data_IF_646667828826
#
_entry.id   IF_646667828826
#
_cell.length_a   1.000
_cell.length_b   1.000
_cell.length_c   1.000
_cell.angle_alpha   90.00
_cell.angle_beta   90.00
_cell.angle_gamma   90.00
#
_symmetry.space_group_name_H-M   'P 1'
#
loop_
_entity.id
_entity.type
_entity.pdbx_description
1 polymer ?
#
# COMPACT_ATOMS: atom_id res chain seq x y z
N UNK A 1 6.78 19.72 1.21
CA UNK A 1 6.54 18.89 0.16
C UNK A 1 6.76 17.29 0.88
N UNK A 2 8.21 17.40 1.82
CA UNK A 2 8.78 16.34 2.51
C UNK A 2 7.58 15.62 3.77
N UNK A 3 6.88 16.35 4.22
CA UNK A 3 6.05 16.32 5.13
C UNK A 3 4.70 15.08 4.92
N UNK A 4 4.84 15.36 3.68
CA UNK A 4 3.30 14.69 3.10
C UNK A 4 3.44 13.33 2.76
N UNK A 5 4.89 13.04 1.94
CA UNK A 5 4.85 11.64 2.19
C UNK A 5 5.60 10.63 3.42
N UNK A 6 5.90 11.11 4.01
CA UNK A 6 6.58 10.41 5.33
C UNK A 6 5.13 10.20 5.88
N UNK A 7 4.09 10.50 5.94
CA UNK A 7 2.77 10.55 6.77
C UNK A 7 1.80 8.88 6.00
N UNK A 8 2.20 8.70 4.67
CA UNK A 8 1.18 7.75 4.29
C UNK A 8 1.58 6.24 5.32
N UNK A 9 3.54 5.75 5.45
CA UNK A 9 3.92 4.21 5.54
C UNK A 9 3.53 4.53 7.10
N UNK A 10 3.55 5.80 8.04
CA UNK A 10 3.44 5.68 9.03
C UNK A 10 2.18 5.56 9.45
N UNK A 11 1.18 6.12 9.03
CA UNK A 11 -0.34 6.14 9.22
C UNK A 11 -0.38 4.28 8.73
N UNK A 12 -0.10 3.73 8.10
CA UNK A 12 -0.32 2.37 7.72
C UNK A 12 0.00 1.58 8.67
N UNK A 13 0.99 1.62 9.53
CA UNK A 13 1.55 0.50 11.01
C UNK A 13 0.63 1.56 11.97
N UNK A 14 0.24 2.90 11.86
CA UNK A 14 -0.49 2.86 13.32
C UNK A 14 -2.10 2.28 13.04
N UNK A 15 -2.48 2.82 11.71
CA UNK A 15 -3.76 2.08 11.34
C UNK A 15 -3.91 0.48 11.32
N UNK A 16 -3.00 -0.08 11.42
CA UNK A 16 -2.92 -1.68 11.60
C UNK A 16 -3.14 -1.77 13.56
N UNK A 17 -2.79 -1.10 13.70
CA UNK A 17 -2.62 -1.05 15.23
C UNK A 17 -4.39 -0.57 16.15
N UNK A 18 -4.80 0.13 15.08
CA UNK A 18 -6.29 0.45 15.28
C UNK A 18 -7.36 -0.62 15.17
N UNK A 19 -7.20 -0.76 13.49
CA UNK A 19 -8.09 -1.42 12.95
C UNK A 19 -7.75 -2.93 12.58
N UNK A 20 -6.81 -3.26 13.15
CA UNK A 20 -6.01 -4.94 13.07
C UNK A 20 -5.58 -5.21 11.70
N UNK A 21 -5.30 -6.26 11.19
CA UNK A 21 -4.59 -6.66 10.04
C UNK A 21 -5.04 -6.62 8.21
N UNK A 22 -6.11 -5.85 8.60
CA UNK A 22 -7.08 -5.49 7.16
C UNK A 22 -8.32 -4.23 7.68
N UNK A 23 -8.44 -3.67 6.76
CA UNK A 23 -9.28 -2.06 7.38
C UNK A 23 -9.34 -1.46 5.89
N UNK A 24 -10.88 -0.95 5.55
CA UNK A 24 -10.80 0.11 4.92
C UNK A 24 -10.55 1.23 5.36
N UNK A 25 -9.84 2.49 4.23
CA UNK A 25 -9.36 3.78 4.32
C UNK A 25 -9.78 4.73 3.05
N UNK A 26 -10.12 5.70 3.16
CA UNK A 26 -10.14 6.60 2.13
C UNK A 26 -9.19 7.48 1.78
N UNK A 27 -8.61 7.72 0.81
CA UNK A 27 -7.67 8.70 -0.31
C UNK A 27 -8.58 9.68 -1.31
N UNK A 28 -9.19 10.25 -0.52
CA UNK A 28 -10.01 11.35 -1.51
C UNK A 28 -10.77 11.12 -2.39
N UNK A 29 -10.77 10.68 -3.41
CA UNK A 29 -12.43 9.67 -4.27
C UNK A 29 -12.02 8.43 -4.21
N UNK A 30 -11.05 7.71 -3.83
CA UNK A 30 -10.63 6.48 -4.05
C UNK A 30 -10.30 6.12 -2.02
N UNK A 31 -11.43 4.80 -2.39
CA UNK A 31 -11.67 3.55 -1.32
C UNK A 31 -10.40 2.21 -1.45
N UNK A 32 -9.85 2.45 -0.21
CA UNK A 32 -8.11 1.75 -0.50
C UNK A 32 -8.57 0.44 0.74
N UNK A 33 -8.45 -1.16 0.29
CA UNK A 33 -8.33 -1.77 1.28
C UNK A 33 -6.97 -1.99 1.59
N UNK A 34 -6.80 -2.12 2.97
CA UNK A 34 -5.13 -2.13 3.09
C UNK A 34 -4.81 -3.60 4.08
N UNK A 35 -4.33 -4.56 3.57
CA UNK A 35 -3.62 -5.72 3.94
C UNK A 35 -2.52 -5.60 4.30
N UNK A 36 -2.20 -6.09 5.94
CA UNK A 36 -0.68 -5.84 6.92
C UNK A 36 -0.36 -6.78 7.50
N UNK A 37 -0.80 -8.22 7.23
CA UNK A 37 -1.02 -9.31 7.36
C UNK A 37 0.14 -10.50 6.26
N UNK A 38 0.83 -10.92 6.20
CA UNK A 38 2.03 -12.07 5.38
C UNK A 38 1.01 -12.85 4.82
N UNK A 39 0.22 -13.91 5.72
CA UNK A 39 -0.66 -14.90 4.99
C UNK A 39 -1.77 -14.30 4.29
N UNK A 40 -2.04 -13.10 4.59
CA UNK A 40 -3.10 -12.14 4.19
C UNK A 40 -3.24 -11.89 2.22
N UNK A 41 -1.58 -11.16 2.81
CA UNK A 41 -0.80 -10.54 1.60
C UNK A 41 -0.45 -11.79 0.50
N UNK A 42 -0.05 -13.08 1.02
CA UNK A 42 -0.15 -14.19 0.14
C UNK A 42 -1.17 -14.78 -1.02
N UNK A 43 -2.61 -14.43 0.59
CA UNK A 43 -3.81 -15.22 -0.66
C UNK A 43 -3.99 -13.87 -1.40
N UNK A 44 -3.71 -12.68 -1.44
CA UNK A 44 -4.46 -12.16 -2.39
C UNK A 44 -3.20 -12.35 -3.64
N UNK A 45 -2.37 -12.47 -3.52
CA UNK A 45 -1.23 -12.66 -4.74
C UNK A 45 -2.01 -13.47 -5.28
N UNK A 46 -2.19 -14.61 -4.72
CA UNK A 46 -2.07 -16.00 -5.39
C UNK A 46 -3.74 -16.23 -5.86
N UNK A 47 -4.39 -15.16 -5.24
CA UNK A 47 -5.87 -14.71 -5.80
C UNK A 47 -5.67 -13.63 -7.48
N UNK A 48 -4.89 -13.28 -7.54
CA UNK A 48 -4.56 -12.56 -8.34
C UNK A 48 -4.98 -12.44 -10.02
N UNK A 49 -4.85 -14.21 -10.20
CA UNK A 49 -4.46 -14.50 -11.51
C UNK A 49 -3.12 -14.49 -12.48
N UNK A 50 -3.59 -14.90 -13.98
CA UNK A 50 -2.40 -14.94 -14.68
C UNK A 50 -2.36 -13.52 -15.28
N UNK A 51 -3.32 -12.39 -14.83
CA UNK A 51 -3.13 -11.37 -15.43
C UNK A 51 -3.21 -10.27 -14.43
N UNK A 52 -2.52 -9.45 -13.48
CA UNK A 52 -2.43 -9.35 -12.41
C UNK A 52 -2.58 -7.85 -13.01
N UNK A 53 -3.79 -6.56 -12.30
CA UNK A 53 -4.06 -5.32 -12.83
C UNK A 53 -3.65 -4.84 -11.13
N UNK A 54 -2.69 -3.24 -11.72
CA UNK A 54 -1.98 -3.05 -11.06
C UNK A 54 -2.61 -1.69 -10.93
N UNK A 55 -3.20 -0.63 -9.88
CA UNK A 55 -3.48 0.88 -9.75
C UNK A 55 -2.09 1.36 -10.05
N UNK A 56 -1.68 2.24 -11.00
CA UNK A 56 -1.00 3.27 -10.74
C UNK A 56 -0.55 4.24 -9.35
N UNK A 57 0.22 3.69 -9.11
CA UNK A 57 0.81 4.33 -7.53
C UNK A 57 1.75 4.93 -7.80
N UNK A 58 1.46 6.45 -8.28
CA UNK A 58 2.86 7.55 -8.40
C UNK A 58 3.27 7.68 -6.83
N UNK A 59 2.30 7.80 -6.13
CA UNK A 59 3.20 8.67 -4.55
C UNK A 59 4.19 7.45 -4.15
N UNK A 60 3.87 6.13 -4.62
CA UNK A 60 4.55 5.46 -3.33
C UNK A 60 5.86 4.91 -4.43
N UNK A 61 5.94 4.79 -5.97
CA UNK A 61 6.52 4.99 -6.61
C UNK A 61 8.01 6.15 -6.49
N UNK A 62 6.88 7.49 -6.65
CA UNK A 62 7.98 8.71 -6.50
C UNK A 62 8.79 8.33 -4.63
N UNK A 63 8.32 8.41 -3.43
CA UNK A 63 8.34 7.92 -2.44
C UNK A 63 9.98 6.98 -2.11
N UNK A 64 9.52 5.94 -3.14
CA UNK A 64 11.01 4.66 -3.54
C UNK A 64 11.88 4.75 -3.80
N UNK A 65 11.51 6.32 -5.52
CA UNK A 65 12.72 6.81 -6.08
C UNK A 65 13.60 7.33 -5.14
N UNK A 66 12.86 8.24 -4.35
CA UNK A 66 13.67 9.62 -3.10
C UNK A 66 14.57 8.68 -2.27
N UNK A 67 14.36 7.71 -2.14
CA UNK A 67 14.87 6.97 -1.13
C UNK A 67 15.71 5.29 -2.02
N UNK A 68 15.99 5.70 -2.87
CA UNK A 68 16.97 4.45 -3.66
C UNK A 68 16.35 3.07 -3.11
N UNK A 69 14.78 2.80 -3.14
CA UNK A 69 14.30 1.53 -2.76
C UNK A 69 13.83 0.74 -3.86
N UNK A 70 13.51 -0.17 -4.28
CA UNK A 70 13.46 -1.35 -5.49
C UNK A 70 11.67 -0.80 -5.51
N UNK A 71 11.22 -0.98 -6.73
CA UNK A 71 9.54 -0.60 -6.44
C UNK A 71 8.45 -1.66 -6.04
N UNK A 72 8.86 -2.84 -6.43
CA UNK A 72 7.81 -4.20 -5.65
C UNK A 72 7.33 -4.20 -6.53
N UNK A 73 6.39 -5.17 -6.09
CA UNK A 73 5.17 -5.60 -6.87
C UNK A 73 3.83 -4.82 -7.27
N UNK A 74 4.12 -3.75 -6.85
CA UNK A 74 3.18 -2.74 -6.96
C UNK A 74 3.68 -1.77 -7.98
N UNK A 75 3.85 -1.66 -8.76
CA UNK A 75 4.15 -0.74 -9.65
C UNK A 75 3.51 -1.13 -11.14
#
# INVERSE_FOLDING_TARGET
>A
MERYQTHILTRIIEHRKIYGPLWKSELGPLTLVNVSQADLIEQVLRQDGKHPIRTDMPVLRLYREMRNQAYGPLT
#
